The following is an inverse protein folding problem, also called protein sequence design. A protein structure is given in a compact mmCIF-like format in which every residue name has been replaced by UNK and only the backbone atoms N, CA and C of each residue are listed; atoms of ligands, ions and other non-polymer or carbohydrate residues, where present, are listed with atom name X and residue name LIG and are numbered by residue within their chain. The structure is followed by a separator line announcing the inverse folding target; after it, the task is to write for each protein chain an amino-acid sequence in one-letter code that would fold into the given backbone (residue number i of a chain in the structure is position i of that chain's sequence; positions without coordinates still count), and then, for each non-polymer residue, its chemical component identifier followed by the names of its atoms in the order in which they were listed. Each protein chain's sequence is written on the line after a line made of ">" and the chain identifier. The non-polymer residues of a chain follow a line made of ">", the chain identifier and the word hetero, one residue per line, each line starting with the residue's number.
data_IF_666222375330
#
_entry.id   IF_666222375330
#
_cell.length_a   1.000
_cell.length_b   1.000
_cell.length_c   1.000
_cell.angle_alpha   90.00
_cell.angle_beta   90.00
_cell.angle_gamma   90.00
#
_symmetry.space_group_name_H-M   'P 1'
#
loop_
_entity.id
_entity.type
_entity.pdbx_description
1 polymer ?
#
# COMPACT_ATOMS: atom_id res chain seq x y z
N UNK A 1 -10.97 -10.97 -1.84
CA UNK A 1 -10.15 -10.97 -2.80
C UNK A 1 -8.98 -10.60 -1.62
N UNK A 2 -9.15 -9.83 -0.83
CA UNK A 2 -7.97 -9.32 -0.34
C UNK A 2 -7.43 -10.62 0.80
N UNK A 3 -8.03 -11.65 1.40
CA UNK A 3 -7.66 -12.45 1.75
C UNK A 3 -6.69 -13.14 1.17
N UNK A 4 -6.63 -13.53 -0.22
CA UNK A 4 -5.72 -14.45 -0.70
C UNK A 4 -4.27 -13.25 -1.37
N UNK A 5 -4.00 -12.27 -1.13
CA UNK A 5 -3.33 -11.09 -1.45
C UNK A 5 -2.38 -11.11 -0.33
N UNK A 6 -3.54 -10.86 0.93
CA UNK A 6 -2.68 -10.95 2.25
C UNK A 6 -2.02 -12.48 2.98
N UNK A 7 -2.74 -13.57 2.35
CA UNK A 7 -1.79 -14.59 2.52
C UNK A 7 -0.94 -14.82 1.71
N UNK A 8 -0.96 -14.74 0.48
CA UNK A 8 0.50 -14.91 0.10
C UNK A 8 1.86 -13.52 0.48
N UNK A 9 1.66 -12.69 0.42
CA UNK A 9 2.13 -11.46 0.82
C UNK A 9 3.02 -12.09 2.34
N UNK A 10 2.38 -12.53 3.29
CA UNK A 10 2.58 -12.71 4.87
C UNK A 10 3.59 -13.69 4.56
N UNK A 11 3.78 -15.04 3.42
CA UNK A 11 5.24 -15.67 3.28
C UNK A 11 6.58 -15.39 2.77
N UNK A 12 5.94 -14.05 2.33
CA UNK A 12 7.23 -13.52 1.44
C UNK A 12 7.78 -12.69 2.40
N UNK A 13 7.19 -12.08 3.01
CA UNK A 13 7.59 -10.38 4.03
C UNK A 13 8.32 -11.65 5.33
N UNK A 14 9.07 -10.33 5.67
CA UNK A 14 9.72 -11.40 7.18
C UNK A 14 8.86 -10.23 8.37
N UNK A 15 7.85 -9.22 8.20
CA UNK A 15 6.63 -8.85 8.98
C UNK A 15 5.46 -8.68 8.56
N UNK A 16 4.75 -10.18 8.66
CA UNK A 16 3.59 -10.64 8.47
C UNK A 16 2.66 -9.28 8.99
N UNK A 17 2.83 -8.95 10.58
CA UNK A 17 1.86 -8.39 10.97
C UNK A 17 1.80 -7.09 10.32
N UNK A 18 2.38 -6.27 10.17
CA UNK A 18 2.61 -4.99 8.94
C UNK A 18 2.00 -5.35 8.00
N UNK A 19 1.39 -6.01 6.94
CA UNK A 19 0.70 -6.66 5.82
C UNK A 19 -0.47 -6.20 6.16
N UNK A 20 -0.97 -5.03 5.70
CA UNK A 20 -2.49 -4.57 5.66
C UNK A 20 -3.08 -4.08 3.93
N UNK A 21 -4.21 -4.58 4.01
CA UNK A 21 -4.69 -4.75 2.33
C UNK A 21 -5.94 -3.70 2.16
N UNK A 22 -6.23 -2.64 1.83
CA UNK A 22 -7.49 -1.83 1.50
C UNK A 22 -7.62 -1.73 0.08
N UNK A 23 -8.92 -2.16 0.35
CA UNK A 23 -9.82 -2.46 -1.09
C UNK A 23 -10.86 -1.17 -0.94
N UNK A 24 -10.64 -0.59 -2.69
CA UNK A 24 -11.06 0.70 -3.13
C UNK A 24 -11.74 0.16 -4.46
N UNK A 25 -13.82 0.23 -4.14
CA UNK A 25 -14.01 -0.20 -5.28
C UNK A 25 -14.58 1.36 -5.61
N UNK A 26 -14.22 1.73 -7.40
CA UNK A 26 -15.12 2.46 -7.86
C UNK A 26 -16.48 2.22 -8.33
N UNK A 27 -17.10 3.37 -8.93
CA UNK A 27 -18.47 3.00 -9.35
C UNK A 27 -18.64 2.45 -10.45
N UNK A 28 -17.67 2.42 -11.52
CA UNK A 28 -17.85 1.43 -12.88
C UNK A 28 -17.47 -0.38 -12.09
N UNK A 29 -17.35 -0.57 -10.87
CA UNK A 29 -16.67 -2.06 -10.32
C UNK A 29 -15.45 -2.87 -10.54
N UNK A 30 -14.46 -1.32 -10.53
CA UNK A 30 -13.03 -1.88 -10.74
C UNK A 30 -12.80 -1.52 -9.34
N UNK A 31 -12.15 -2.85 -8.75
CA UNK A 31 -11.08 -2.37 -7.42
C UNK A 31 -9.99 -2.23 -7.87
N UNK A 32 -9.63 -1.51 -6.40
CA UNK A 32 -8.49 -1.09 -6.19
C UNK A 32 -7.47 -1.83 -5.05
N UNK A 33 -6.66 -2.60 -5.13
CA UNK A 33 -6.11 -3.00 -3.95
C UNK A 33 -4.93 -2.82 -3.50
N UNK A 34 -4.51 -1.62 -2.54
CA UNK A 34 -3.40 -1.02 -2.13
C UNK A 34 -3.12 -2.22 -1.02
N UNK A 35 -2.10 -2.21 -1.38
CA UNK A 35 -1.08 -3.48 -0.08
C UNK A 35 -0.18 -2.03 0.60
N UNK A 36 -0.01 -2.15 1.82
CA UNK A 36 0.50 -1.75 2.96
C UNK A 36 1.57 -2.68 3.36
N UNK A 37 2.99 -2.51 3.51
CA UNK A 37 4.27 -3.50 4.02
C UNK A 37 4.81 -2.60 4.51
N UNK A 38 5.73 -3.36 5.44
CA UNK A 38 6.76 -2.43 6.35
C UNK A 38 7.88 -2.52 5.06
N UNK A 39 8.50 -1.33 5.58
CA UNK A 39 9.52 -0.80 4.49
C UNK A 39 11.07 -1.40 3.85
N UNK A 40 11.11 -2.25 4.83
CA UNK A 40 12.19 -3.40 4.80
C UNK A 40 11.38 -4.50 3.65
N UNK A 41 10.45 -4.89 3.82
CA UNK A 41 9.65 -5.86 2.68
C UNK A 41 9.43 -5.47 1.72
N UNK A 42 9.67 -3.97 1.29
CA UNK A 42 9.03 -3.76 -0.34
C UNK A 42 10.04 -4.34 -1.21
N UNK A 43 11.26 -4.21 -0.86
CA UNK A 43 12.38 -4.64 -1.95
C UNK A 43 12.21 -6.41 -1.93
N UNK A 44 11.08 -6.99 -1.01
CA UNK A 44 11.09 -8.51 -1.17
C UNK A 44 9.76 -9.04 -1.82
N UNK A 45 8.47 -7.73 -1.76
CA UNK A 45 7.42 -8.02 -2.68
C UNK A 45 7.68 -7.20 -4.06
N UNK A 46 8.35 -6.84 -4.18
CA UNK A 46 8.87 -6.20 -5.84
C UNK A 46 9.76 -7.54 -6.46
N UNK A 47 10.58 -8.23 -5.32
CA UNK A 47 11.55 -9.07 -6.04
C UNK A 47 12.39 -8.61 -6.74
N UNK A 48 13.29 -9.31 -7.34
CA UNK A 48 14.32 -9.12 -8.03
C UNK A 48 13.68 -8.73 -9.54
N UNK A 49 14.12 -7.86 -10.38
CA UNK A 49 13.25 -7.34 -11.27
C UNK A 49 11.76 -6.78 -11.61
N UNK A 50 11.29 -6.97 -10.71
CA UNK A 50 10.05 -6.64 -10.50
C UNK A 50 9.02 -7.94 -10.51
N UNK A 51 9.87 -9.50 -10.73
CA UNK A 51 8.90 -10.58 -10.48
C UNK A 51 8.15 -10.88 -9.96
N UNK A 52 8.11 -10.73 -8.43
CA UNK A 52 7.43 -11.07 -7.52
C UNK A 52 5.68 -10.56 -7.63
N UNK A 53 6.11 -8.83 -7.66
CA UNK A 53 5.16 -8.31 -7.61
C UNK A 53 4.36 -8.28 -9.27
N UNK A 54 5.07 -8.84 -10.35
CA UNK A 54 4.28 -9.03 -11.54
C UNK A 54 3.43 -10.37 -11.92
N UNK A 55 3.89 -11.23 -10.67
CA UNK A 55 3.07 -12.51 -10.36
C UNK A 55 2.21 -12.48 -9.83
N UNK A 56 1.88 -11.28 -9.03
CA UNK A 56 0.51 -11.34 -7.49
C UNK A 56 -0.57 -10.76 -8.75
N UNK A 57 0.43 -9.40 -9.28
CA UNK A 57 -0.48 -8.66 -10.12
C UNK A 57 -1.25 -9.65 -11.27
N UNK A 58 -0.54 -10.25 -11.78
CA UNK A 58 -1.32 -11.23 -12.95
C UNK A 58 -2.18 -12.94 -11.98
N UNK A 59 -1.73 -12.89 -11.24
CA UNK A 59 -2.59 -13.70 -10.20
C UNK A 59 -4.01 -13.15 -9.49
N UNK A 60 -3.71 -11.89 -9.19
CA UNK A 60 -5.01 -11.12 -9.03
C UNK A 60 -5.83 -10.54 -9.87
N UNK A 61 -5.48 -10.36 -11.19
CA UNK A 61 -6.18 -10.36 -12.52
C UNK A 61 -6.79 -11.11 -12.84
N UNK A 62 -5.98 -12.35 -12.82
CA UNK A 62 -6.77 -13.94 -13.48
C UNK A 62 -7.98 -14.55 -12.61
N UNK A 63 -7.83 -14.11 -11.05
CA UNK A 63 -8.91 -14.29 -10.05
C UNK A 63 -9.98 -13.04 -10.15
N UNK A 64 -9.91 -11.94 -10.60
CA UNK A 64 -11.21 -10.98 -10.48
C UNK A 64 -11.66 -11.33 -12.15
N UNK A 65 -11.06 -11.55 -13.55
CA UNK A 65 -11.95 -12.10 -14.11
C UNK A 65 -12.60 -13.47 -14.35
N UNK A 66 -12.31 -14.53 -13.06
CA UNK A 66 -13.17 -15.12 -12.81
C UNK A 66 -14.66 -14.71 -11.99
N UNK A 67 -14.84 -13.43 -11.40
CA UNK A 67 -15.80 -12.44 -10.99
C UNK A 67 -16.40 -11.90 -11.66
N UNK A 68 -15.48 -11.63 -13.17
CA UNK A 68 -16.31 -10.78 -14.21
C UNK A 68 -16.04 -8.98 -13.57
N UNK A 69 -14.71 -9.07 -12.67
CA UNK A 69 -14.57 -8.01 -12.02
C UNK A 69 -13.35 -7.39 -12.59
N UNK A 70 -12.66 -6.08 -12.80
CA UNK A 70 -11.46 -5.59 -12.92
C UNK A 70 -10.94 -5.03 -11.53
N UNK A 71 -9.33 -5.73 -11.38
CA UNK A 71 -8.46 -5.57 -10.37
C UNK A 71 -7.07 -4.73 -10.40
N UNK A 72 -7.00 -3.56 -9.76
CA UNK A 72 -5.59 -3.03 -9.60
C UNK A 72 -4.43 -3.62 -8.66
N UNK A 73 -3.69 -3.67 -8.34
CA UNK A 73 -2.64 -3.93 -7.48
C UNK A 73 -1.69 -2.95 -7.10
N UNK A 74 -1.73 -2.05 -6.16
CA UNK A 74 -0.71 -0.89 -5.85
C UNK A 74 0.16 -0.92 -4.48
N UNK A 75 1.26 -0.88 -4.48
CA UNK A 75 2.47 -1.22 -3.49
C UNK A 75 2.27 0.39 -2.99
N UNK A 76 1.80 0.65 -1.87
CA UNK A 76 2.12 1.41 -0.98
C UNK A 76 3.58 1.87 -0.22
N UNK A 77 4.02 2.32 -0.66
CA UNK A 77 5.13 2.68 0.58
C UNK A 77 4.67 3.67 1.99
N UNK A 78 4.96 3.21 3.03
CA UNK A 78 4.90 3.76 4.61
C UNK A 78 5.23 5.00 4.02
N UNK A 79 4.63 6.45 4.81
CA UNK A 79 5.52 7.57 4.63
C UNK A 79 6.60 7.50 5.31
N UNK A 80 7.72 7.35 4.44
CA UNK A 80 8.96 7.47 5.50
C UNK A 80 8.57 8.53 6.70
N UNK A 81 8.65 8.15 7.90
CA UNK A 81 8.85 9.43 8.73
C UNK A 81 10.22 9.84 8.87
N UNK A 82 10.13 10.89 7.80
CA UNK A 82 11.04 11.74 7.63
C UNK A 82 11.35 12.56 9.21
N UNK A 83 12.57 12.26 9.47
CA UNK A 83 13.52 12.91 10.24
C UNK A 83 13.19 14.46 10.32
N UNK A 84 12.20 14.92 10.44
CA UNK A 84 11.65 16.07 10.77
C UNK A 84 10.26 17.00 10.79
N UNK A 85 9.43 17.07 12.12
CA UNK A 85 8.57 17.83 12.19
C UNK A 85 8.16 18.85 10.82
N UNK A 86 7.28 19.17 10.79
CA UNK A 86 6.99 20.41 9.98
C UNK A 86 7.76 21.81 10.92
N UNK A 87 8.57 22.54 10.46
CA UNK A 87 8.77 23.88 10.70
C UNK A 87 7.52 24.50 11.17
N UNK A 88 6.70 24.66 12.03
CA UNK A 88 5.90 25.34 12.41
C UNK A 88 6.29 26.43 13.27
N UNK A 89 6.80 27.61 12.78
CA UNK A 89 7.37 28.54 13.44
C UNK A 89 6.41 29.38 13.14
N UNK A 90 4.88 29.15 14.45
CA UNK A 90 4.23 30.35 14.18
C UNK A 90 4.78 31.76 15.25
N UNK A 91 4.62 32.77 14.49
CA UNK A 91 5.49 33.91 15.90
C UNK A 91 4.36 33.99 16.20
N UNK A 92 4.50 34.24 17.84
CA UNK A 92 3.19 34.79 18.37
C UNK A 92 2.53 35.62 18.42
N UNK A 93 1.58 35.49 19.07
CA UNK A 93 0.70 36.49 18.87
C UNK A 93 1.18 36.98 20.57
N UNK A 94 1.01 38.30 20.65
CA UNK A 94 1.26 39.15 21.64
C UNK A 94 1.25 40.76 20.59
N UNK A 95 -0.06 40.88 20.82
CA UNK A 95 -0.68 41.78 21.37
C UNK A 95 0.43 42.88 22.01
N UNK A 96 0.69 44.01 21.22
CA UNK A 96 0.70 45.67 21.53
C UNK A 96 -0.24 46.35 20.28
N UNK A 97 -1.42 47.04 21.02
CA UNK A 97 -2.25 48.24 20.82
C UNK A 97 -2.17 48.73 22.59
N UNK A 98 -1.66 49.96 22.27
CA UNK A 98 -2.39 51.05 21.73
C UNK A 98 -1.58 52.19 21.29
#
# INVERSE_FOLDING_TARGET
>A
MNQLLLDIVSKIVDHPEEVSVEEIVDEQGSSTLRLKVHQEDIGRVIGKEGKIITALRTLMRLAAMKQGKRVRVDLVEPPAASHQAPSQVEPPQAEETP
#
